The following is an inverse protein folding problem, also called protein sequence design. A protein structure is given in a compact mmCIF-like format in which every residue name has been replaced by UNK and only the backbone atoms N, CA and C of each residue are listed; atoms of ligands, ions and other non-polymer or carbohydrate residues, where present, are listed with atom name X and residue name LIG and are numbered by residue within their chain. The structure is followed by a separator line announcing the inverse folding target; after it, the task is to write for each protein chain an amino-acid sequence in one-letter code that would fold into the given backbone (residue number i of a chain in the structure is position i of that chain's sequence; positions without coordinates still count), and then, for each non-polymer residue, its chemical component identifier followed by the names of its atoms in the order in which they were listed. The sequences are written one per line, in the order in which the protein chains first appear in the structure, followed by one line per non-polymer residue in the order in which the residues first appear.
data_IF_918316753717
#
_entry.id   IF_918316753717
#
_cell.length_a   1.000
_cell.length_b   1.000
_cell.length_c   1.000
_cell.angle_alpha   90.00
_cell.angle_beta   90.00
_cell.angle_gamma   90.00
#
_symmetry.space_group_name_H-M   'P 1'
#
loop_
_entity.id
_entity.type
_entity.pdbx_description
1 polymer ?
#
# COMPACT_ATOMS: atom_id res chain seq x y z
N UNK A 1 4.04 -7.81 -3.17
CA UNK A 1 2.84 -7.43 -2.14
C UNK A 1 3.85 -7.37 -0.93
N UNK A 2 3.97 -5.86 -0.15
CA UNK A 2 4.45 -6.65 1.20
C UNK A 2 4.21 -7.26 2.49
N UNK A 3 2.83 -7.52 2.27
CA UNK A 3 1.94 -7.95 3.57
C UNK A 3 1.17 -9.34 2.65
N UNK A 4 1.28 -10.00 1.45
CA UNK A 4 0.71 -10.68 0.74
C UNK A 4 -0.45 -10.65 0.31
N UNK A 5 -0.93 -9.44 0.14
CA UNK A 5 -2.48 -9.37 -0.68
C UNK A 5 -2.71 -9.16 -1.72
N UNK A 6 -3.92 -8.71 -1.96
CA UNK A 6 -4.45 -8.46 -3.62
C UNK A 6 -5.03 -6.98 -2.74
N UNK A 7 -5.33 -6.40 -4.51
CA UNK A 7 -6.11 -4.93 -4.65
C UNK A 7 -6.76 -4.55 -6.07
N UNK A 8 -7.62 -3.99 -6.08
CA UNK A 8 -8.34 -3.32 -7.21
C UNK A 8 -8.69 -2.18 -7.37
N UNK A 9 -8.80 -1.29 -8.38
CA UNK A 9 -8.85 -0.10 -8.29
C UNK A 9 -9.46 0.52 -9.87
N UNK A 10 -9.73 1.72 -9.43
CA UNK A 10 -10.21 2.82 -10.89
C UNK A 10 -9.34 3.37 -11.23
N UNK A 11 -9.44 4.23 -12.15
CA UNK A 11 -8.27 5.11 -12.68
C UNK A 11 -7.58 6.30 -11.30
N UNK A 12 -8.79 6.91 -10.45
CA UNK A 12 -8.56 7.53 -9.51
C UNK A 12 -9.12 6.98 -8.15
N UNK A 13 -8.58 5.80 -8.00
CA UNK A 13 -9.10 4.88 -6.82
C UNK A 13 -8.41 3.25 -6.43
N UNK A 14 -7.82 3.34 -5.23
CA UNK A 14 -7.44 1.69 -5.18
C UNK A 14 -7.92 1.27 -3.91
N UNK A 15 -7.76 -0.12 -3.90
CA UNK A 15 -8.12 -0.71 -1.98
C UNK A 15 -7.07 -1.85 -2.36
N UNK A 16 -6.54 -2.28 -1.20
CA UNK A 16 -6.19 -3.52 -1.28
C UNK A 16 -6.64 -4.39 0.21
N UNK A 17 -6.87 -5.66 0.36
CA UNK A 17 -6.90 -6.57 1.34
C UNK A 17 -5.72 -7.58 1.72
N UNK A 18 -4.91 -8.04 2.68
CA UNK A 18 -3.75 -8.47 3.20
C UNK A 18 -3.96 -9.03 4.39
N UNK A 19 -3.05 -10.60 4.36
CA UNK A 19 -3.72 -11.43 6.08
C UNK A 19 -2.39 -10.85 6.39
N UNK A 20 -0.90 -10.29 6.22
CA UNK A 20 -0.28 -10.67 7.36
C UNK A 20 -0.10 -9.27 8.32
N UNK A 21 -1.07 -9.38 9.18
CA UNK A 21 -1.09 -8.05 9.82
C UNK A 21 0.29 -7.81 10.66
N UNK A 22 1.01 -8.65 10.96
CA UNK A 22 2.58 -8.13 11.26
C UNK A 22 2.91 -7.12 11.02
N UNK A 23 2.88 -6.73 9.25
CA UNK A 23 3.71 -5.63 8.48
C UNK A 23 3.13 -4.33 8.05
N UNK A 24 2.03 -4.25 8.86
CA UNK A 24 1.16 -3.29 9.00
C UNK A 24 2.31 -1.98 8.47
N UNK A 25 2.81 -2.39 9.55
CA UNK A 25 4.07 -0.71 9.90
C UNK A 25 5.10 -0.70 8.42
N UNK A 26 5.25 -1.51 8.37
CA UNK A 26 5.97 -1.55 7.17
C UNK A 26 5.44 -2.06 5.51
N UNK A 27 4.17 -1.40 5.58
CA UNK A 27 2.95 -1.51 4.48
C UNK A 27 3.45 0.02 4.17
N UNK A 28 2.93 0.81 5.54
CA UNK A 28 2.37 2.27 6.36
C UNK A 28 3.92 3.09 5.74
N UNK A 29 4.60 2.42 5.67
CA UNK A 29 6.18 3.23 5.77
C UNK A 29 6.72 3.76 4.28
N UNK A 30 6.26 2.24 3.57
CA UNK A 30 6.25 2.12 2.02
C UNK A 30 5.28 3.28 1.50
N UNK A 31 4.14 3.27 2.18
CA UNK A 31 3.04 4.16 1.45
C UNK A 31 3.72 5.12 1.39
N UNK A 32 3.89 5.88 2.48
CA UNK A 32 4.77 7.19 2.64
C UNK A 32 5.68 7.71 2.06
N UNK A 33 6.82 6.52 1.51
CA UNK A 33 7.93 6.68 0.44
C UNK A 33 7.16 6.88 -0.90
N UNK A 34 6.36 6.14 -0.95
CA UNK A 34 5.64 5.86 -2.53
C UNK A 34 5.01 7.64 -2.64
N UNK A 35 4.22 7.73 -1.65
CA UNK A 35 3.47 9.32 -1.49
C UNK A 35 4.65 10.20 -1.90
N UNK A 36 6.03 10.30 -0.87
CA UNK A 36 6.77 11.28 -1.46
C UNK A 36 7.66 11.28 -2.82
N UNK A 37 7.48 10.45 -3.44
CA UNK A 37 8.17 10.17 -4.90
C UNK A 37 6.99 10.58 -5.32
N UNK A 38 6.09 11.10 -5.63
CA UNK A 38 4.91 11.22 -6.19
C UNK A 38 4.59 13.00 -6.23
N UNK A 39 5.07 13.64 -5.09
CA UNK A 39 5.14 14.87 -4.98
C UNK A 39 6.46 15.20 -4.93
N UNK A 40 5.97 16.79 -6.29
CA UNK A 40 7.65 17.42 -6.45
C UNK A 40 7.57 18.27 -5.20
#
# INVERSE_FOLDING_TARGET
MIAGGKGGGRPNMAQAGAPEVTKLDDALNHAKEVVKSQVK
#
